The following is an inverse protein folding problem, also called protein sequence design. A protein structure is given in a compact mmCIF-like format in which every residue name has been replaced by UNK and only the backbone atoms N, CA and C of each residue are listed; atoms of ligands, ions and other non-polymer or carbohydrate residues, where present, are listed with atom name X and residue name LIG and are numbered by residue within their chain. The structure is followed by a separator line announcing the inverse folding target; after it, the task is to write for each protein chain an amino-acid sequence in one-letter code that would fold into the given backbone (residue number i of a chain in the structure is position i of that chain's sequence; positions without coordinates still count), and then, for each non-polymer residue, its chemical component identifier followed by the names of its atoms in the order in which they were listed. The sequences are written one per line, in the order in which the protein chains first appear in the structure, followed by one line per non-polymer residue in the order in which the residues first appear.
data_IF_740640386689
#
_entry.id   IF_740640386689
#
_cell.length_a   1.000
_cell.length_b   1.000
_cell.length_c   1.000
_cell.angle_alpha   90.00
_cell.angle_beta   90.00
_cell.angle_gamma   90.00
#
_symmetry.space_group_name_H-M   'P 1'
#
loop_
_entity.id
_entity.type
_entity.pdbx_description
1 polymer ?
#
# COMPACT_ATOMS: atom_id res chain seq x y z
N UNK A 1 -1.98 -12.47 -16.40
CA UNK A 1 -1.40 -11.33 -16.81
C UNK A 1 -0.39 -11.39 -18.34
N UNK A 2 0.77 -12.31 -17.47
CA UNK A 2 1.67 -12.90 -18.13
C UNK A 2 1.23 -13.61 -19.97
N UNK A 3 0.79 -14.74 -18.88
CA UNK A 3 -0.11 -15.25 -20.18
C UNK A 3 -0.96 -14.62 -21.25
N UNK A 4 -1.57 -13.17 -20.54
CA UNK A 4 -2.08 -12.56 -21.52
C UNK A 4 -1.17 -11.10 -22.32
N UNK A 5 -0.08 -11.43 -22.02
CA UNK A 5 0.94 -10.46 -22.55
C UNK A 5 1.62 -9.39 -22.05
N UNK A 6 1.12 -9.47 -20.59
CA UNK A 6 1.70 -8.00 -19.94
C UNK A 6 3.42 -8.65 -19.95
N UNK A 7 4.10 -7.55 -20.17
CA UNK A 7 5.66 -7.41 -20.18
C UNK A 7 6.33 -7.31 -18.81
N UNK A 8 5.51 -6.90 -17.66
CA UNK A 8 5.49 -6.41 -16.38
C UNK A 8 4.28 -6.61 -15.75
N UNK A 9 4.59 -6.60 -14.37
CA UNK A 9 3.30 -6.43 -13.22
C UNK A 9 3.71 -5.96 -12.08
N UNK A 10 3.04 -4.94 -11.36
CA UNK A 10 2.90 -4.19 -10.69
C UNK A 10 1.82 -4.70 -9.43
N UNK A 11 2.24 -5.04 -8.46
CA UNK A 11 1.07 -5.37 -7.20
C UNK A 11 1.01 -3.95 -5.93
N UNK A 12 -0.30 -3.69 -5.64
CA UNK A 12 -0.51 -2.09 -5.03
C UNK A 12 -1.50 -2.62 -4.11
N UNK A 13 -1.38 -2.60 -2.47
CA UNK A 13 -2.32 -3.03 -1.86
C UNK A 13 -2.33 -2.15 -0.61
N UNK A 14 -3.34 -1.54 0.01
CA UNK A 14 -3.22 -0.69 1.41
C UNK A 14 -2.66 -1.51 2.47
N UNK A 15 -3.34 -2.64 2.87
CA UNK A 15 -2.78 -3.42 3.66
C UNK A 15 -1.71 -4.65 3.54
N UNK A 16 -0.67 -4.69 4.25
CA UNK A 16 0.04 -5.78 4.09
C UNK A 16 0.08 -6.44 4.90
N UNK A 17 -1.43 -7.33 4.92
CA UNK A 17 -1.64 -8.91 5.84
C UNK A 17 -0.72 -9.90 5.78
N UNK A 18 -0.21 -10.32 4.25
CA UNK A 18 0.58 -11.00 4.12
C UNK A 18 0.94 -12.48 5.05
N UNK A 19 -0.61 -12.92 4.78
CA UNK A 19 -0.46 -14.60 5.66
C UNK A 19 -0.42 -15.80 5.07
N UNK A 20 0.26 -16.91 5.61
CA UNK A 20 0.98 -17.59 5.18
C UNK A 20 -0.14 -18.49 4.09
N UNK A 21 0.32 -18.90 3.05
CA UNK A 21 1.99 -18.86 2.54
C UNK A 21 2.20 -17.78 1.50
N UNK A 22 1.82 -16.14 2.04
CA UNK A 22 1.40 -15.05 0.58
C UNK A 22 3.07 -14.57 0.59
N UNK A 23 3.74 -14.17 1.19
CA UNK A 23 5.46 -13.70 1.54
C UNK A 23 5.74 -15.10 0.06
N UNK A 24 5.90 -16.53 0.37
CA UNK A 24 6.53 -16.97 -0.47
C UNK A 24 6.09 -17.41 -1.48
N UNK A 25 4.39 -17.15 -1.84
CA UNK A 25 4.16 -17.00 -3.05
C UNK A 25 5.04 -15.52 -3.88
N UNK A 26 4.50 -14.61 -3.25
CA UNK A 26 4.56 -13.12 -3.75
C UNK A 26 6.47 -13.66 -4.44
N UNK A 27 7.60 -14.23 -3.39
CA UNK A 27 8.58 -14.36 -3.49
C UNK A 27 8.91 -15.14 -5.02
N UNK A 28 8.33 -16.26 -5.17
CA UNK A 28 8.57 -16.77 -5.97
C UNK A 28 7.89 -16.37 -7.49
N UNK A 29 6.77 -15.57 -7.19
CA UNK A 29 5.99 -14.98 -8.16
C UNK A 29 6.82 -14.14 -9.42
N UNK A 30 6.65 -14.04 -10.56
CA UNK A 30 6.77 -13.21 -11.54
C UNK A 30 6.33 -11.51 -11.21
N UNK A 31 6.31 -11.11 -10.45
CA UNK A 31 6.14 -9.77 -10.03
C UNK A 31 7.04 -9.24 -9.03
N UNK A 32 7.12 -7.82 -10.05
CA UNK A 32 8.22 -6.71 -10.32
C UNK A 32 8.20 -6.28 -8.69
N UNK A 33 7.19 -5.60 -8.45
CA UNK A 33 7.28 -4.49 -7.16
C UNK A 33 5.58 -5.06 -6.92
N UNK A 34 5.64 -4.73 -5.18
CA UNK A 34 4.69 -5.05 -4.46
C UNK A 34 4.65 -3.70 -3.71
N UNK A 35 3.78 -2.56 -4.14
CA UNK A 35 3.66 -1.54 -3.11
C UNK A 35 2.55 -1.83 -2.46
N UNK A 36 2.75 -1.66 -0.68
CA UNK A 36 1.81 -1.50 0.08
C UNK A 36 2.01 0.15 0.84
N UNK A 37 1.06 -0.01 1.84
CA UNK A 37 1.42 0.89 2.79
C UNK A 37 1.66 0.83 3.93
N UNK A 38 2.14 1.45 4.87
CA UNK A 38 2.54 1.25 6.28
C UNK A 38 1.54 1.43 7.99
N UNK A 39 0.08 0.79 7.03
CA UNK A 39 -1.03 0.50 8.12
C UNK A 39 -1.14 -0.32 8.84
N UNK A 40 -0.39 -1.47 8.75
CA UNK A 40 0.21 -2.38 9.27
C UNK A 40 1.65 -2.87 9.47
N UNK A 41 2.51 -3.08 10.88
CA UNK A 41 3.75 -3.44 10.47
C UNK A 41 3.49 -4.80 10.26
N UNK A 42 4.84 -4.61 9.15
CA UNK A 42 5.73 -5.64 8.44
C UNK A 42 6.99 -6.24 9.46
N UNK A 43 6.94 -7.37 9.44
CA UNK A 43 7.82 -7.93 10.16
C UNK A 43 9.11 -8.44 9.08
N UNK A 44 10.81 -8.31 9.88
CA UNK A 44 11.26 -8.50 8.81
C UNK A 44 11.48 -9.62 8.14
N UNK A 45 10.81 -10.81 8.20
CA UNK A 45 10.45 -11.69 7.58
C UNK A 45 9.13 -12.37 6.53
N UNK A 46 8.86 -10.69 6.68
CA UNK A 46 8.00 -10.57 5.48
C UNK A 46 8.58 -9.53 4.59
N UNK A 47 9.21 -8.84 4.80
CA UNK A 47 10.25 -7.60 3.91
C UNK A 47 10.82 -8.26 3.01
N UNK A 48 10.38 -8.84 1.91
CA UNK A 48 11.06 -8.76 0.50
C UNK A 48 12.03 -7.80 -0.07
N UNK A 49 12.52 -7.89 -0.63
CA UNK A 49 13.22 -6.51 -1.80
C UNK A 49 12.51 -6.48 -2.83
N UNK A 50 11.69 -6.91 -3.36
CA UNK A 50 10.25 -6.15 -3.98
C UNK A 50 9.17 -5.69 -3.55
N UNK A 51 9.05 -5.85 -2.30
CA UNK A 51 8.14 -4.86 -1.16
C UNK A 51 8.48 -3.45 -1.11
N UNK A 52 7.84 -2.72 -2.00
CA UNK A 52 8.00 -1.11 -1.36
C UNK A 52 6.78 -0.70 -0.30
N UNK A 53 7.45 0.07 0.92
CA UNK A 53 6.40 0.64 1.61
C UNK A 53 6.42 1.88 1.58
N UNK A 54 4.82 2.28 1.88
CA UNK A 54 4.55 3.77 1.08
C UNK A 54 4.16 4.53 3.09
N UNK A 55 4.49 5.64 3.34
CA UNK A 55 3.79 5.95 4.52
C UNK A 55 2.69 7.20 4.77
N UNK A 56 1.53 6.36 5.06
CA UNK A 56 0.39 7.16 5.47
C UNK A 56 0.40 8.08 6.41
N UNK A 57 1.44 8.01 7.27
CA UNK A 57 1.73 9.37 8.30
C UNK A 57 1.37 10.60 8.15
N UNK A 58 1.36 11.60 6.29
CA UNK A 58 1.29 12.38 6.01
C UNK A 58 -0.02 12.85 6.30
N UNK A 59 -0.53 11.94 5.32
CA UNK A 59 -2.52 11.79 5.23
C UNK A 59 -3.06 11.65 6.32
N UNK A 60 -2.55 10.75 7.41
CA UNK A 60 -3.43 10.73 9.01
C UNK A 60 -3.21 12.00 9.65
N UNK A 61 -1.84 13.06 9.53
CA UNK A 61 -1.46 13.55 10.37
C UNK A 61 -2.34 15.25 10.04
N UNK A 62 -2.53 15.08 8.79
CA UNK A 62 -3.39 16.25 8.06
C UNK A 62 -4.89 15.90 8.36
N UNK A 63 -5.74 14.92 8.19
CA UNK A 63 -6.86 14.24 9.22
C UNK A 63 -7.18 14.63 10.53
N UNK A 64 -5.92 14.35 11.13
CA UNK A 64 -5.91 14.46 12.41
C UNK A 64 -6.36 16.16 12.46
N UNK A 65 -5.23 16.83 12.14
CA UNK A 65 -5.34 18.69 12.18
C UNK A 65 -6.56 19.12 11.62
N UNK A 66 -7.15 18.90 10.66
CA UNK A 66 -8.36 19.11 9.71
C UNK A 66 -9.53 18.42 11.52
N UNK A 67 -9.60 17.61 11.74
CA UNK A 67 -10.89 17.69 13.02
C UNK A 67 -9.92 18.82 14.22
N UNK A 68 -9.08 18.90 14.41
CA UNK A 68 -8.99 19.75 15.51
C UNK A 68 -8.77 21.12 14.83
N UNK A 69 -9.18 21.69 14.04
CA UNK A 69 -9.21 22.95 13.35
C UNK A 69 -11.08 23.14 12.69
N UNK A 70 -11.92 22.35 13.10
CA UNK A 70 -13.32 22.57 12.36
C UNK A 70 -13.27 22.32 10.90
N UNK A 71 -11.77 22.49 10.59
CA UNK A 71 -11.73 21.92 8.49
C UNK A 71 -12.60 20.78 8.36
N UNK A 72 -12.03 20.80 6.87
CA UNK A 72 -12.68 19.51 5.74
C UNK A 72 -11.88 18.17 5.91
N UNK A 73 -12.05 17.19 5.47
CA UNK A 73 -11.93 15.92 5.79
C UNK A 73 -11.85 15.89 3.93
N UNK A 74 -12.53 16.13 3.55
CA UNK A 74 -12.64 15.70 2.15
C UNK A 74 -11.52 16.41 0.81
N UNK A 75 -11.15 17.35 1.56
CA UNK A 75 -9.80 18.09 1.01
C UNK A 75 -8.73 17.63 1.15
N UNK A 76 -9.05 15.96 1.91
CA UNK A 76 -7.82 15.14 1.86
C UNK A 76 -7.39 14.44 0.79
N UNK A 77 -8.53 14.00 0.11
CA UNK A 77 -8.87 12.85 -1.00
C UNK A 77 -9.47 13.61 -2.26
N UNK A 78 -8.50 14.75 -2.90
CA UNK A 78 -8.41 16.02 -3.96
C UNK A 78 -10.13 16.39 -4.36
N UNK A 79 -10.83 16.39 -3.91
CA UNK A 79 -12.07 16.90 -3.39
C UNK A 79 -13.29 16.30 -4.39
N UNK A 80 -13.24 14.89 -4.42
CA UNK A 80 -14.04 13.75 -4.96
C UNK A 80 -15.41 14.32 -4.41
N UNK A 81 -15.76 15.38 -5.08
CA UNK A 81 -17.10 15.30 -5.29
C UNK A 81 -17.45 15.06 -6.97
N UNK A 82 -18.51 13.87 -7.24
CA UNK A 82 -18.25 13.41 -8.40
C UNK A 82 -18.68 14.34 -9.17
#
# INVERSE_FOLDING_TARGET
LFDSGATDVIAVATHAVLSDPATERFKNSRISEVVVTNTLPLPPEKQLDKITVLSIAPMVARAIREVFDDGSVTTLFGGLSG
#
